data_IF_608215602516
#
_entry.id   IF_608215602516
#
_cell.length_a   1.000
_cell.length_b   1.000
_cell.length_c   1.000
_cell.angle_alpha   90.00
_cell.angle_beta   90.00
_cell.angle_gamma   90.00
#
_symmetry.space_group_name_H-M   'P 1'
#
loop_
_entity.id
_entity.type
_entity.pdbx_description
1 polymer ?
#
# COMPACT_ATOMS: atom_id res chain seq x y z
N UNK A 1 11.43 -3.06 -14.17
CA UNK A 1 12.39 -3.49 -14.54
C UNK A 1 13.06 -4.26 -13.35
N UNK A 2 13.44 -3.14 -12.29
CA UNK A 2 14.52 -3.65 -10.83
C UNK A 2 13.15 -4.56 -10.11
N UNK A 3 12.32 -3.83 -9.73
CA UNK A 3 11.08 -4.66 -8.96
C UNK A 3 10.48 -6.03 -9.41
N UNK A 4 10.54 -6.16 -10.63
CA UNK A 4 9.76 -7.70 -11.50
C UNK A 4 11.25 -8.08 -10.97
N UNK A 5 12.47 -7.90 -10.83
CA UNK A 5 13.22 -9.04 -10.45
C UNK A 5 13.33 -9.03 -9.03
N UNK A 6 13.08 -8.17 -8.35
CA UNK A 6 12.96 -8.22 -6.71
C UNK A 6 12.07 -9.40 -6.20
N UNK A 7 10.90 -9.45 -7.23
CA UNK A 7 9.52 -10.58 -7.45
C UNK A 7 10.03 -11.60 -7.58
N UNK A 8 10.89 -11.96 -9.12
CA UNK A 8 10.85 -12.94 -9.66
C UNK A 8 11.99 -14.19 -9.03
N UNK A 9 13.51 -13.43 -8.32
CA UNK A 9 13.96 -14.35 -7.32
C UNK A 9 13.60 -15.19 -6.22
N UNK A 10 13.26 -14.38 -5.53
CA UNK A 10 12.28 -15.08 -4.24
C UNK A 10 11.39 -16.28 -4.86
N UNK A 11 10.65 -15.90 -5.77
CA UNK A 11 9.53 -16.45 -6.59
C UNK A 11 9.69 -17.51 -7.14
N UNK A 12 11.03 -17.33 -7.78
CA UNK A 12 11.93 -18.98 -8.34
C UNK A 12 12.04 -19.78 -7.19
N UNK A 13 12.97 -19.33 -6.77
CA UNK A 13 13.31 -20.24 -5.43
C UNK A 13 12.25 -20.65 -4.46
N UNK A 14 11.58 -20.59 -3.99
CA UNK A 14 9.90 -20.75 -3.26
C UNK A 14 9.53 -21.72 -4.14
N UNK A 15 9.25 -21.70 -5.76
CA UNK A 15 8.65 -22.78 -6.60
C UNK A 15 9.62 -24.17 -6.32
N UNK A 16 10.31 -23.98 -6.14
CA UNK A 16 11.24 -25.66 -5.90
C UNK A 16 10.71 -25.91 -4.40
N UNK A 17 10.60 -25.01 -3.68
CA UNK A 17 9.71 -25.54 -2.30
C UNK A 17 8.51 -25.87 -2.34
N UNK A 18 7.62 -25.00 -2.50
CA UNK A 18 6.41 -25.88 -3.02
C UNK A 18 5.93 -26.92 -3.46
N UNK A 19 5.17 -27.84 -2.31
CA UNK A 19 4.68 -28.85 -3.31
C UNK A 19 4.08 -29.04 -4.09
N UNK A 20 3.92 -30.03 -5.38
CA UNK A 20 3.28 -30.10 -6.58
C UNK A 20 1.67 -30.71 -5.96
N UNK A 21 0.90 -29.73 -6.08
CA UNK A 21 -0.57 -29.99 -5.70
C UNK A 21 -1.54 -29.14 -5.65
N UNK A 22 -2.37 -29.85 -5.97
CA UNK A 22 -3.91 -28.48 -6.37
C UNK A 22 -4.39 -28.17 -5.28
N UNK A 23 -4.68 -26.94 -4.42
CA UNK A 23 -5.25 -26.66 -3.24
C UNK A 23 -6.78 -27.20 -3.54
N UNK A 24 -7.86 -27.65 -2.52
CA UNK A 24 -9.33 -27.84 -2.84
C UNK A 24 -9.66 -26.17 -3.44
N UNK A 25 -10.84 -26.55 -4.41
CA UNK A 25 -11.20 -25.56 -4.69
C UNK A 25 -12.24 -24.33 -4.19
N UNK A 26 -12.17 -23.48 -3.61
CA UNK A 26 -12.88 -22.90 -2.60
C UNK A 26 -14.76 -22.76 -3.40
N UNK A 27 -15.24 -23.52 -2.50
CA UNK A 27 -16.82 -23.45 -3.26
C UNK A 27 -17.21 -22.28 -2.89
N UNK A 28 -16.65 -21.29 -2.40
CA UNK A 28 -17.66 -19.81 -2.39
C UNK A 28 -17.68 -19.15 -3.66
N UNK A 29 -18.72 -18.92 -3.70
CA UNK A 29 -19.24 -18.04 -5.43
C UNK A 29 -19.26 -16.81 -4.83
N UNK A 30 -18.13 -15.57 -4.91
CA UNK A 30 -18.41 -14.43 -4.00
C UNK A 30 -19.23 -13.83 -5.44
N UNK A 31 -20.24 -13.08 -5.23
CA UNK A 31 -21.05 -12.59 -6.25
C UNK A 31 -20.71 -10.77 -5.64
N UNK A 32 -20.24 -9.96 -6.70
CA UNK A 32 -19.85 -8.72 -6.56
C UNK A 32 -21.54 -8.26 -7.11
N UNK A 33 -22.03 -7.62 -5.44
CA UNK A 33 -23.05 -6.54 -5.51
C UNK A 33 -23.34 -5.79 -7.07
N UNK A 34 -24.92 -5.21 -7.33
CA UNK A 34 -25.05 -4.33 -8.15
C UNK A 34 -24.03 -3.40 -7.69
N UNK A 35 -23.74 -2.58 -9.02
CA UNK A 35 -22.76 -1.04 -9.30
C UNK A 35 -21.53 -1.60 -8.50
N UNK A 36 -21.06 -2.25 -8.01
CA UNK A 36 -19.55 -2.74 -7.80
C UNK A 36 -18.61 -2.75 -8.93
N UNK A 37 -18.45 -2.92 -10.31
CA UNK A 37 -17.42 -3.21 -11.29
C UNK A 37 -17.82 -1.96 -11.59
N UNK A 38 -18.98 -0.46 -11.45
CA UNK A 38 -18.91 0.84 -12.22
C UNK A 38 -17.98 1.12 -10.76
N UNK A 39 -18.10 1.22 -9.63
CA UNK A 39 -17.23 1.40 -8.72
C UNK A 39 -15.80 1.34 -8.87
N UNK A 40 -15.56 -0.04 -9.55
CA UNK A 40 -14.19 -0.60 -9.88
C UNK A 40 -13.63 0.72 -10.88
N UNK A 41 -14.93 0.54 -11.92
CA UNK A 41 -14.47 1.65 -13.14
C UNK A 41 -13.66 3.15 -12.40
N UNK A 42 -14.83 3.30 -11.84
CA UNK A 42 -14.61 4.85 -11.16
C UNK A 42 -13.58 4.84 -10.48
N UNK A 43 -12.75 3.77 -9.49
CA UNK A 43 -11.45 3.98 -8.83
C UNK A 43 -10.26 4.07 -9.98
N UNK A 44 -10.56 3.27 -10.82
CA UNK A 44 -9.68 3.00 -11.88
C UNK A 44 -9.60 4.37 -12.96
N UNK A 45 -10.59 4.73 -13.11
CA UNK A 45 -10.37 6.50 -13.77
C UNK A 45 -9.98 7.28 -13.06
N UNK A 46 -10.09 7.50 -11.46
CA UNK A 46 -9.78 8.08 -10.54
C UNK A 46 -8.36 8.36 -10.21
N UNK A 47 -7.47 6.65 -10.12
CA UNK A 47 -6.17 6.93 -10.68
C UNK A 47 -5.80 7.19 -11.72
N UNK A 48 -6.40 7.09 -12.87
CA UNK A 48 -5.46 7.42 -13.98
C UNK A 48 -5.79 9.05 -13.69
N UNK A 49 -7.46 10.02 -13.29
CA UNK A 49 -7.11 11.64 -13.30
C UNK A 49 -6.26 12.01 -12.58
N UNK A 50 -5.55 11.17 -11.32
CA UNK A 50 -5.14 11.80 -10.53
C UNK A 50 -3.62 11.95 -11.76
N UNK A 51 -3.10 11.06 -12.27
CA UNK A 51 -2.03 11.25 -12.86
C UNK A 51 -1.44 12.34 -14.06
N UNK A 52 -2.82 11.85 -14.61
CA UNK A 52 -3.15 12.69 -16.11
C UNK A 52 -3.62 14.29 -15.49
N UNK A 53 -3.83 14.43 -14.78
CA UNK A 53 -3.73 16.22 -14.05
C UNK A 53 -2.57 16.58 -13.39
N UNK A 54 -1.90 15.78 -12.73
CA UNK A 54 -0.53 15.78 -12.29
C UNK A 54 0.37 16.04 -13.43
N UNK A 55 0.59 15.30 -14.21
CA UNK A 55 1.83 15.20 -15.09
C UNK A 55 1.05 16.48 -16.62
N UNK A 56 0.34 16.40 -16.57
CA UNK A 56 -0.05 17.50 -17.88
C UNK A 56 -0.85 18.81 -17.12
N UNK A 57 -1.45 19.16 -15.97
CA UNK A 57 -1.62 20.45 -15.62
C UNK A 57 -0.76 20.57 -14.13
N UNK A 58 -0.07 19.99 -14.02
CA UNK A 58 1.16 20.36 -12.63
C UNK A 58 0.34 20.61 -11.44
N UNK A 59 -1.15 20.12 -11.13
CA UNK A 59 -2.01 20.03 -10.42
C UNK A 59 -1.54 19.38 -9.21
N UNK A 60 -1.59 19.56 -7.90
CA UNK A 60 -1.71 18.90 -6.61
C UNK A 60 -2.72 17.81 -6.85
N UNK A 61 -2.14 16.32 -6.46
CA UNK A 61 -2.51 15.07 -6.77
C UNK A 61 -3.71 15.02 -5.60
N UNK A 62 -4.52 15.81 -4.73
CA UNK A 62 -5.34 15.66 -3.29
C UNK A 62 -6.66 16.32 -4.67
N UNK A 63 -6.34 17.43 -5.77
CA UNK A 63 -7.60 17.64 -6.51
C UNK A 63 -8.13 15.92 -7.32
N UNK A 64 -7.10 15.48 -7.91
CA UNK A 64 -8.09 14.36 -8.40
C UNK A 64 -7.99 13.34 -7.53
N UNK A 65 -7.72 12.98 -6.70
CA UNK A 65 -8.46 12.57 -5.30
C UNK A 65 -10.30 12.54 -5.05
N UNK A 66 -9.83 14.20 -4.64
CA UNK A 66 -11.29 15.07 -4.66
C UNK A 66 -12.34 14.79 -5.27
N UNK A 67 -11.81 14.99 -6.77
CA UNK A 67 -12.78 14.93 -7.68
C UNK A 67 -13.70 13.04 -8.11
N UNK A 68 -12.36 12.03 -8.08
CA UNK A 68 -12.98 10.92 -8.14
C UNK A 68 -13.78 10.66 -7.00
N UNK A 69 -13.77 11.10 -5.88
CA UNK A 69 -14.59 10.76 -4.75
C UNK A 69 -15.79 11.87 -5.03
N UNK A 70 -15.94 12.90 -5.94
CA UNK A 70 -17.09 13.41 -5.81
C UNK A 70 -18.17 12.54 -6.95
N UNK A 71 -17.53 12.18 -7.87
CA UNK A 71 -17.97 11.20 -8.81
C UNK A 71 -18.28 9.84 -8.42
N UNK A 72 -17.77 9.40 -7.75
CA UNK A 72 -18.60 8.01 -6.68
C UNK A 72 -19.34 8.66 -5.77
N UNK A 73 -19.46 9.82 -5.34
CA UNK A 73 -20.82 10.30 -4.68
C UNK A 73 -22.16 10.46 -5.38
N UNK A 74 -21.44 11.14 -6.46
CA UNK A 74 -22.59 11.04 -7.64
C UNK A 74 -23.26 9.55 -8.03
N UNK A 75 -22.45 8.95 -8.24
CA UNK A 75 -22.94 7.72 -8.74
C UNK A 75 -23.63 6.66 -7.12
N UNK A 76 -22.93 6.96 -6.44
CA UNK A 76 -23.41 6.00 -5.20
C UNK A 76 -24.91 6.81 -4.81
N UNK A 77 -25.30 8.16 -4.78
CA UNK A 77 -26.33 8.76 -4.71
C UNK A 77 -27.18 7.53 -5.55
N UNK A 78 -27.10 7.62 -7.15
CA UNK A 78 -27.74 6.64 -7.64
C UNK A 78 -27.82 5.19 -7.21
N UNK A 79 -27.48 4.84 -6.89
CA UNK A 79 -27.35 3.58 -6.38
C UNK A 79 -28.65 3.36 -5.12
N UNK A 80 -28.34 4.94 -4.27
CA UNK A 80 -29.05 5.19 -3.13
C UNK A 80 -30.50 5.22 -3.54
N UNK A 81 -30.88 5.71 -4.11
CA UNK A 81 -32.00 5.89 -5.08
C UNK A 81 -32.64 4.94 -5.34
N UNK A 82 -32.29 3.57 -5.96
CA UNK A 82 -32.39 2.17 -6.51
C UNK A 82 -32.55 1.57 -5.38
N UNK A 83 -31.93 1.62 -4.25
CA UNK A 83 -31.89 0.72 -3.28
C UNK A 83 -33.26 1.10 -2.30
N UNK A 84 -33.38 2.53 -2.57
CA UNK A 84 -34.91 3.06 -1.67
C UNK A 84 -36.13 2.22 -2.63
N UNK A 85 -36.06 2.84 -3.28
CA UNK A 85 -37.31 2.00 -4.42
C UNK A 85 -37.10 1.05 -4.38
N UNK A 86 -36.18 0.31 -4.73
CA UNK A 86 -36.48 -1.66 -4.23
C UNK A 86 -36.85 -1.90 -2.95
N UNK A 87 -36.66 -1.03 -1.97
CA UNK A 87 -36.95 -1.31 -0.70
C UNK A 87 -37.90 -1.34 -0.53
N UNK A 88 -38.78 0.35 -1.01
CA UNK A 88 -40.32 0.22 -0.77
C UNK A 88 -41.31 -0.33 -1.61
N UNK A 89 -40.99 -1.09 -2.29
CA UNK A 89 -41.53 -2.09 -3.44
C UNK A 89 -41.46 -3.55 -2.38
N UNK A 90 -40.79 -3.80 -1.33
CA UNK A 90 -40.70 -5.48 -0.62
C UNK A 90 -42.20 -4.81 0.31
N UNK A 91 -43.06 -5.91 0.22
CA UNK A 91 -44.22 -5.84 1.29
C UNK A 91 -43.84 -6.23 2.52
N UNK A 92 -44.09 -5.46 3.60
CA UNK A 92 -43.79 -6.33 4.87
C UNK A 92 -44.37 -7.82 4.86
N UNK A 93 -43.51 -8.38 4.86
CA UNK A 93 -43.50 -9.63 5.28
C UNK A 93 -43.50 -10.12 7.02
N UNK A 94 -44.14 -9.95 7.83
CA UNK A 94 -44.44 -10.26 8.81
C UNK A 94 -44.53 -11.70 8.97
N UNK A 95 -43.20 -12.04 9.51
CA UNK A 95 -42.60 -12.94 10.29
C UNK A 95 -41.25 -13.37 10.66
N UNK A 96 -41.94 -13.08 12.37
CA UNK A 96 -40.12 -13.12 13.30
C UNK A 96 -39.45 -13.86 13.10
N UNK A 97 -38.42 -14.63 12.41
CA UNK A 97 -37.25 -15.43 12.47
C UNK A 97 -35.89 -13.98 13.45
N UNK A 98 -35.43 -14.88 14.26
CA UNK A 98 -34.34 -14.55 15.14
C UNK A 98 -32.95 -14.39 14.27
N UNK A 99 -32.49 -13.95 13.50
CA UNK A 99 -31.49 -13.31 12.82
C UNK A 99 -30.28 -13.25 13.68
N UNK A 100 -29.18 -14.19 13.48
CA UNK A 100 -28.20 -14.16 14.91
C UNK A 100 -27.37 -12.87 14.88
N UNK A 101 -27.11 -12.40 15.71
CA UNK A 101 -25.91 -11.04 15.68
C UNK A 101 -25.04 -10.85 14.91
N UNK A 102 -24.52 -11.32 13.57
CA UNK A 102 -23.39 -11.29 13.50
C UNK A 102 -23.66 -11.01 11.93
N UNK A 103 -25.14 -10.42 11.09
CA UNK A 103 -25.03 -9.81 10.30
C UNK A 103 -26.06 -8.55 10.48
N UNK A 104 -25.15 -7.25 9.80
CA UNK A 104 -25.47 -6.38 9.75
C UNK A 104 -27.09 -6.13 9.13
N UNK A 105 -28.74 -5.92 9.67
CA UNK A 105 -29.81 -5.89 8.72
C UNK A 105 -29.41 -5.29 7.35
N UNK A 106 -30.45 -5.41 6.44
CA UNK A 106 -30.37 -5.07 5.17
C UNK A 106 -31.35 -3.69 5.21
N UNK A 107 -31.29 -2.48 5.89
CA UNK A 107 -31.92 -1.96 5.66
C UNK A 107 -31.29 -0.39 6.23
N UNK A 108 -29.78 -0.19 5.93
CA UNK A 108 -29.32 0.70 5.18
C UNK A 108 -29.02 1.39 4.19
N UNK A 109 -29.77 2.18 3.11
CA UNK A 109 -29.00 2.13 1.93
C UNK A 109 -27.85 2.73 1.47
N UNK A 110 -27.35 2.70 0.19
CA UNK A 110 -25.83 3.59 0.43
C UNK A 110 -25.34 4.48 0.38
N UNK A 111 -24.58 4.40 1.81
CA UNK A 111 -23.44 5.65 2.00
C UNK A 111 -22.22 5.42 2.13
N UNK A 112 -21.92 6.38 1.35
CA UNK A 112 -20.31 6.61 0.71
C UNK A 112 -19.61 7.02 2.77
N UNK A 113 -20.21 8.02 2.95
CA UNK A 113 -19.74 8.72 4.16
C UNK A 113 -20.13 7.15 5.35
N UNK A 114 -20.39 6.27 5.28
CA UNK A 114 -20.78 5.12 6.51
C UNK A 114 -19.35 4.95 6.16
N UNK A 115 -19.19 4.19 4.76
CA UNK A 115 -17.62 3.48 4.16
C UNK A 115 -16.78 4.54 4.40
N UNK A 116 -16.73 6.18 4.48
CA UNK A 116 -15.85 6.86 5.17
C UNK A 116 -15.43 7.08 6.36
N UNK A 117 -16.22 6.80 7.13
CA UNK A 117 -16.41 6.60 8.97
C UNK A 117 -15.50 5.55 8.96
N UNK A 118 -15.25 4.53 8.45
CA UNK A 118 -14.63 3.63 8.34
C UNK A 118 -13.16 3.38 7.53
N UNK A 119 -13.01 4.83 7.51
CA UNK A 119 -11.23 5.18 7.13
C UNK A 119 -10.44 5.20 8.38
N UNK A 120 -9.41 4.85 8.37
CA UNK A 120 -8.81 3.97 9.08
C UNK A 120 -7.87 5.60 9.94
N UNK A 121 -8.79 5.90 10.69
CA UNK A 121 -8.74 7.23 11.61
C UNK A 121 -6.87 7.09 12.38
N UNK A 122 -7.04 5.67 12.75
CA UNK A 122 -5.55 5.03 13.27
C UNK A 122 -4.48 5.32 12.48
N UNK A 123 -4.68 4.93 11.43
CA UNK A 123 -3.35 5.17 10.15
C UNK A 123 -3.54 6.56 9.95
N UNK A 124 -4.24 7.13 9.78
CA UNK A 124 -3.84 8.99 9.47
C UNK A 124 -3.48 9.56 10.87
N UNK A 125 -4.06 8.62 12.02
CA UNK A 125 -3.53 10.07 13.22
C UNK A 125 -1.54 9.19 13.44
N UNK A 126 -1.62 8.17 12.87
CA UNK A 126 -0.05 7.56 12.89
C UNK A 126 0.75 8.35 11.81
N UNK A 127 0.53 8.04 10.63
CA UNK A 127 1.05 9.17 9.54
C UNK A 127 1.46 10.70 9.85
N UNK A 128 -0.02 11.27 10.75
CA UNK A 128 -0.12 12.69 11.26
C UNK A 128 1.17 13.06 12.33
N UNK A 129 1.41 11.66 13.27
CA UNK A 129 2.15 12.13 14.42
C UNK A 129 3.80 11.66 14.12
N UNK A 130 3.95 10.59 12.79
CA UNK A 130 5.11 10.44 12.21
C UNK A 130 5.89 11.78 11.50
N UNK A 131 4.82 12.68 10.97
CA UNK A 131 5.25 13.78 10.08
C UNK A 131 5.22 14.73 11.11
N UNK A 132 4.93 14.89 12.12
CA UNK A 132 4.82 16.14 13.71
C UNK A 132 6.64 15.50 14.26
N UNK A 133 6.77 14.13 14.48
CA UNK A 133 7.94 13.65 14.89
C UNK A 133 9.23 14.02 13.73
N UNK A 134 9.28 13.54 12.93
CA UNK A 134 10.72 13.88 11.60
C UNK A 134 10.22 15.59 11.64
N UNK A 135 9.13 16.19 11.17
CA UNK A 135 9.30 17.94 11.36
C UNK A 135 9.99 17.91 12.69
N UNK A 136 9.73 18.05 13.46
CA UNK A 136 10.40 18.47 14.60
C UNK A 136 12.21 17.91 14.62
N UNK A 137 12.26 17.00 14.73
CA UNK A 137 13.87 16.41 13.98
C UNK A 137 14.24 17.20 13.69
N UNK A 138 13.96 17.55 12.56
CA UNK A 138 14.20 18.62 11.23
C UNK A 138 14.42 20.41 11.84
N UNK A 139 13.61 20.18 13.16
CA UNK A 139 13.30 22.28 12.84
C UNK A 139 14.71 21.97 14.59
N UNK A 140 14.90 21.12 14.71
CA UNK A 140 16.04 20.67 15.75
C UNK A 140 17.31 20.58 15.01
N UNK A 141 17.24 20.47 13.87
CA UNK A 141 18.49 19.88 12.89
C UNK A 141 19.46 18.49 12.84
N UNK A 142 18.33 18.18 13.45
CA UNK A 142 19.17 16.19 14.02
C UNK A 142 19.12 15.69 12.31
N UNK A 143 18.31 15.77 11.32
CA UNK A 143 17.49 15.55 9.84
C UNK A 143 19.08 15.69 9.44
N UNK A 144 19.37 17.22 9.11
CA UNK A 144 20.50 17.76 8.71
C UNK A 144 22.08 17.05 9.04
N UNK A 145 21.92 16.54 10.71
CA UNK A 145 23.12 15.91 10.99
C UNK A 145 23.27 14.04 10.60
N UNK A 146 22.28 14.11 10.06
CA UNK A 146 22.02 12.69 9.30
C UNK A 146 22.18 12.45 8.41
N UNK A 147 21.53 13.57 7.77
CA UNK A 147 21.92 13.66 5.89
C UNK A 147 23.33 13.97 5.74
N UNK A 148 24.41 14.44 6.43
CA UNK A 148 25.70 14.50 6.18
C UNK A 148 26.38 13.40 6.66
N UNK A 149 25.84 12.87 7.58
CA UNK A 149 26.82 11.15 8.36
C UNK A 149 26.44 10.20 7.14
N UNK A 150 25.00 10.12 6.59
CA UNK A 150 24.74 9.17 5.80
C UNK A 150 25.03 9.57 4.24
N UNK A 151 24.47 10.52 3.67
CA UNK A 151 24.87 10.90 2.31
C UNK A 151 26.47 11.74 1.80
N UNK A 152 26.90 12.87 2.76
CA UNK A 152 27.82 12.80 2.27
C UNK A 152 29.13 12.09 2.92
N UNK A 153 29.19 11.29 4.21
CA UNK A 153 29.99 10.30 4.70
C UNK A 153 30.09 8.93 4.21
N UNK A 154 28.39 8.07 4.12
CA UNK A 154 28.74 6.83 3.02
C UNK A 154 28.31 7.07 1.83
N UNK A 155 27.98 7.99 1.18
CA UNK A 155 28.05 8.32 -0.15
C UNK A 155 26.47 7.36 -0.38
N UNK A 156 25.51 8.29 -1.19
CA UNK A 156 24.20 7.98 -1.45
C UNK A 156 23.97 6.65 -1.63
N UNK A 157 24.67 5.71 -2.84
CA UNK A 157 23.99 4.82 -3.06
C UNK A 157 24.36 3.95 -1.52
N UNK A 158 25.52 3.90 -0.75
CA UNK A 158 25.58 2.82 0.35
C UNK A 158 24.05 2.99 1.47
N UNK A 159 24.13 4.76 1.46
CA UNK A 159 23.11 5.27 2.05
C UNK A 159 21.56 4.84 1.85
N UNK A 160 21.41 4.73 0.45
CA UNK A 160 20.10 4.72 0.06
C UNK A 160 19.69 2.57 0.23
N UNK A 161 21.04 2.13 0.15
CA UNK A 161 20.71 0.69 0.32
C UNK A 161 20.73 -0.01 1.51
N UNK A 162 21.13 1.06 2.85
CA UNK A 162 21.30 0.90 4.16
C UNK A 162 19.36 1.41 4.87
N UNK A 163 18.93 2.52 4.02
CA UNK A 163 17.67 2.87 4.41
C UNK A 163 16.96 1.96 3.79
N UNK A 164 16.69 0.83 2.94
CA UNK A 164 15.73 -0.10 2.18
C UNK A 164 16.05 -0.91 3.63
N UNK A 165 16.86 -1.42 3.75
CA UNK A 165 17.35 -2.28 4.50
C UNK A 165 16.10 -1.83 6.01
N UNK A 166 17.08 -0.91 6.36
CA UNK A 166 15.87 -0.10 8.01
C UNK A 166 14.77 -0.11 7.69
N UNK A 167 14.04 -0.14 6.37
CA UNK A 167 12.44 -0.20 6.02
C UNK A 167 12.16 -1.57 6.17
N UNK A 168 12.59 -2.57 6.58
CA UNK A 168 12.51 -4.10 7.13
C UNK A 168 11.60 -3.78 8.23
N UNK A 169 11.83 -3.01 9.00
CA UNK A 169 11.87 -2.80 10.67
C UNK A 169 10.80 -1.35 10.87
N UNK A 170 11.37 -0.37 9.72
CA UNK A 170 10.17 0.70 9.87
C UNK A 170 9.76 1.03 8.72
N UNK A 171 8.37 0.93 8.25
CA UNK A 171 7.26 1.27 7.11
C UNK A 171 7.89 1.92 6.59
N UNK A 172 8.15 2.24 5.37
CA UNK A 172 8.63 3.05 3.79
C UNK A 172 7.95 4.12 3.89
N UNK A 173 6.67 4.73 4.37
CA UNK A 173 6.26 5.84 4.40
C UNK A 173 6.87 6.63 5.36
N UNK A 174 6.98 6.31 6.52
CA UNK A 174 8.01 7.38 7.30
C UNK A 174 8.97 7.55 7.13
N UNK A 175 10.25 6.11 6.88
CA UNK A 175 11.57 6.72 6.18
C UNK A 175 11.27 7.32 5.07
N UNK A 176 10.83 7.62 3.90
CA UNK A 176 10.58 8.21 2.58
C UNK A 176 10.62 9.39 3.21
N UNK A 177 9.30 9.90 3.94
CA UNK A 177 9.39 11.39 4.28
C UNK A 177 10.32 11.92 5.42
N UNK A 178 11.28 11.11 5.96
CA UNK A 178 12.59 11.26 6.44
C UNK A 178 13.28 11.98 5.43
N UNK A 179 14.31 11.04 4.65
CA UNK A 179 14.64 11.42 3.16
C UNK A 179 14.32 12.38 2.31
N UNK A 180 12.73 12.88 2.30
CA UNK A 180 12.53 13.97 1.34
C UNK A 180 12.70 15.37 2.29
N UNK A 181 12.85 14.84 3.79
CA UNK A 181 12.74 16.46 4.52
C UNK A 181 13.96 16.03 4.77
N UNK A 182 14.85 15.63 4.69
CA UNK A 182 16.61 15.82 4.99
C UNK A 182 16.82 16.76 3.52
N UNK A 183 16.26 15.99 2.26
CA UNK A 183 16.80 16.66 0.87
C UNK A 183 18.46 16.82 0.60
N UNK A 184 18.87 15.31 0.77
CA UNK A 184 20.38 15.03 0.23
C UNK A 184 20.20 15.40 -1.77
N UNK A 185 21.39 15.88 -1.72
CA UNK A 185 21.75 16.36 -2.69
C UNK A 185 22.18 14.89 -3.67
N UNK A 186 21.47 14.37 -4.89
CA UNK A 186 21.69 13.12 -5.43
C UNK A 186 21.05 13.17 -6.79
N UNK A 187 22.14 12.15 -7.26
CA UNK A 187 21.34 12.29 -9.07
C UNK A 187 20.25 11.57 -9.17
N UNK A 188 19.87 11.41 -9.91
CA UNK A 188 18.33 11.04 -10.72
C UNK A 188 18.18 9.48 -10.17
N UNK A 189 19.35 8.73 -10.53
CA UNK A 189 19.96 7.19 -10.41
C UNK A 189 19.55 6.92 -8.75
N UNK A 190 20.03 7.73 -7.92
CA UNK A 190 20.30 7.54 -6.65
C UNK A 190 18.90 7.97 -5.82
N UNK A 191 18.14 8.68 -6.27
CA UNK A 191 16.58 9.10 -6.01
C UNK A 191 15.47 7.89 -6.57
N UNK A 192 15.96 7.36 -7.82
CA UNK A 192 15.37 6.18 -7.84
C UNK A 192 15.62 4.73 -7.17
N UNK A 193 16.97 4.64 -6.74
CA UNK A 193 17.84 3.72 -5.82
C UNK A 193 17.05 3.76 -4.61
N UNK A 194 16.65 4.67 -4.02
CA UNK A 194 15.92 5.00 -2.34
C UNK A 194 14.83 4.50 -2.51
N UNK A 195 13.81 5.03 -3.83
CA UNK A 195 12.46 4.96 -3.96
C UNK A 195 12.40 2.81 -4.29
N UNK A 196 13.25 2.64 -4.82
CA UNK A 196 12.87 0.84 -5.15
C UNK A 196 13.61 0.34 -3.75
N UNK A 197 14.23 0.56 -2.58
CA UNK A 197 15.18 0.11 -1.84
C UNK A 197 14.72 0.56 -0.44
N UNK A 198 13.95 1.45 -0.66
CA UNK A 198 12.62 1.75 0.88
C UNK A 198 11.19 0.95 0.37
N UNK A 199 11.21 1.22 -1.17
CA UNK A 199 9.80 0.47 -1.36
C UNK A 199 9.65 -0.96 -1.01
N UNK A 200 10.86 -2.24 -1.43
CA UNK A 200 11.00 -3.17 -1.62
C UNK A 200 11.74 -3.91 -0.27
N UNK A 201 12.46 -2.83 0.52
CA UNK A 201 13.25 -3.27 2.26
C UNK A 201 12.37 -3.81 3.11
N UNK A 202 10.87 -3.25 2.95
CA UNK A 202 9.90 -3.42 4.06
C UNK A 202 9.52 -4.84 4.16
N UNK A 203 10.06 -5.87 2.70
CA UNK A 203 9.57 -7.45 2.51
C UNK A 203 10.83 -8.01 3.21
N UNK A 204 11.69 -7.64 3.60
CA UNK A 204 12.94 -8.45 4.15
C UNK A 204 12.03 -9.11 5.39
N UNK A 205 11.83 -8.09 6.23
CA UNK A 205 10.61 -8.75 7.34
C UNK A 205 9.54 -8.44 7.28
N UNK A 206 8.84 -9.36 8.03
CA UNK A 206 7.04 -9.06 7.41
C UNK A 206 6.59 -8.52 8.40
N UNK A 207 7.10 -7.73 9.57
CA UNK A 207 6.74 -7.00 10.11
C UNK A 207 6.84 -5.19 9.24
N UNK A 208 8.18 -5.50 8.42
CA UNK A 208 7.99 -4.07 7.87
C UNK A 208 6.77 -3.40 6.93
N UNK A 209 5.86 -4.37 6.55
CA UNK A 209 5.51 -3.84 5.63
C UNK A 209 3.56 -4.59 6.03
N UNK A 210 2.88 -3.44 5.97
CA UNK A 210 1.32 -3.53 5.95
C UNK A 210 0.59 -4.86 5.64
N UNK A 211 0.89 -4.78 4.54
CA UNK A 211 0.80 -6.22 3.21
C UNK A 211 1.12 -7.81 4.33
N UNK A 212 2.72 -7.86 5.06
CA UNK A 212 3.02 -8.95 5.96
C UNK A 212 2.37 -8.78 7.37
N UNK A 213 2.19 -7.68 7.65
CA UNK A 213 1.17 -8.02 9.31
C UNK A 213 0.03 -8.21 8.89
N UNK A 214 -0.90 -7.47 7.78
CA UNK A 214 -2.12 -8.19 7.18
C UNK A 214 -2.48 -9.30 7.00
N UNK A 215 -1.37 -10.15 5.83
CA UNK A 215 -1.18 -11.57 6.16
C UNK A 215 -1.00 -12.24 7.62
N UNK A 216 -0.27 -11.83 8.28
CA UNK A 216 0.48 -12.34 9.96
C UNK A 216 -1.63 -12.60 10.52
N UNK A 217 -1.96 -11.65 10.35
CA UNK A 217 -3.20 -11.19 10.78
C UNK A 217 -4.27 -12.18 10.39
N UNK A 218 -4.25 -12.49 8.91
CA UNK A 218 -5.17 -13.82 8.70
C UNK A 218 -5.03 -14.79 8.42
N UNK A 219 -3.76 -15.46 8.46
CA UNK A 219 -2.89 -17.33 8.17
C UNK A 219 -2.58 -16.69 9.53
N UNK A 220 -3.46 -16.94 10.43
CA UNK A 220 -2.75 -17.20 11.97
C UNK A 220 -2.55 -18.23 12.23
N UNK A 221 -1.03 -18.67 12.98
CA UNK A 221 -0.45 -20.01 12.55
C UNK A 221 -0.06 -20.55 11.36
N UNK A 222 -0.23 -19.95 10.52
CA UNK A 222 0.47 -20.79 8.63
C UNK A 222 1.58 -19.29 8.43
N UNK A 223 1.27 -18.29 8.55
CA UNK A 223 2.12 -17.41 8.44
C UNK A 223 2.80 -16.67 9.47
N UNK A 224 3.48 -16.63 10.30
CA UNK A 224 4.45 -15.95 10.77
C UNK A 224 5.37 -15.47 10.80
N UNK A 225 5.98 -14.21 11.50
CA UNK A 225 7.50 -13.71 11.75
C UNK A 225 8.71 -14.83 11.46
N UNK A 226 8.47 -15.72 11.76
CA UNK A 226 9.65 -16.82 12.20
C UNK A 226 9.02 -18.00 10.69
N UNK A 227 8.37 -18.20 10.16
CA UNK A 227 7.97 -18.56 8.97
C UNK A 227 8.67 -17.85 7.57
N UNK A 228 8.48 -16.48 7.88
CA UNK A 228 9.04 -15.51 6.88
C UNK A 228 10.42 -15.38 6.88
N UNK A 229 11.09 -15.53 8.29
CA UNK A 229 12.05 -15.49 8.15
C UNK A 229 12.89 -16.76 8.06
N UNK A 230 12.44 -18.01 7.64
CA UNK A 230 12.90 -18.71 6.64
C UNK A 230 13.06 -18.40 5.24
N UNK A 231 12.50 -17.57 4.66
CA UNK A 231 12.77 -17.33 3.28
C UNK A 231 12.89 -15.84 3.32
N UNK A 232 13.86 -15.22 4.57
CA UNK A 232 14.29 -13.84 4.18
C UNK A 232 15.84 -13.81 3.42
N UNK A 233 16.47 -15.02 3.30
CA UNK A 233 17.73 -15.19 2.22
C UNK A 233 17.17 -15.17 1.27
N UNK A 234 16.13 -15.37 0.42
CA UNK A 234 15.87 -15.64 -0.89
C UNK A 234 15.05 -14.25 -1.24
N UNK A 235 14.42 -13.40 -0.03
CA UNK A 235 13.97 -11.88 -0.48
C UNK A 235 14.85 -11.12 -0.65
N UNK A 236 16.20 -11.49 0.23
CA UNK A 236 17.24 -10.60 0.53
C UNK A 236 18.03 -10.96 -0.84
N UNK A 237 18.24 -12.16 -1.16
CA UNK A 237 18.81 -11.81 -2.61
C UNK A 237 18.01 -11.50 -3.90
N UNK A 238 16.56 -11.43 -3.68
CA UNK A 238 16.09 -10.56 -4.68
C UNK A 238 16.47 -8.73 -4.79
N UNK A 239 16.22 -8.66 -3.11
CA UNK A 239 16.75 -7.05 -2.93
C UNK A 239 17.77 -6.79 -3.83
N UNK A 240 19.01 -7.32 -3.35
CA UNK A 240 20.19 -7.34 -3.95
C UNK A 240 20.10 -7.13 -5.28
N UNK A 241 19.66 -8.74 -5.65
CA UNK A 241 19.82 -8.26 -7.66
C UNK A 241 18.65 -7.00 -8.10
N UNK A 242 17.65 -7.00 -7.68
CA UNK A 242 16.95 -5.39 -8.02
C UNK A 242 17.99 -4.01 -7.89
N UNK A 243 18.89 -4.15 -6.96
CA UNK A 243 19.62 -3.26 -6.79
C UNK A 243 20.67 -3.26 -7.65
N UNK A 244 21.09 -4.34 -7.82
CA UNK A 244 22.12 -4.66 -8.97
C UNK A 244 21.29 -4.30 -10.36
N UNK A 245 20.58 -5.08 -10.65
CA UNK A 245 19.34 -4.59 -11.87
C UNK A 245 19.22 -2.79 -11.97
N UNK A 246 18.88 -2.32 -11.28
CA UNK A 246 19.15 -0.37 -11.03
C UNK A 246 20.66 -0.15 -11.51
N UNK A 247 21.20 -0.42 -10.68
CA UNK A 247 22.32 -0.04 -11.20
C UNK A 247 22.72 -0.07 -12.34
N UNK A 248 22.66 -1.35 -13.50
CA UNK A 248 23.64 -1.70 -14.21
C UNK A 248 22.46 -0.88 -15.15
N UNK A 249 20.70 -0.99 -15.25
CA UNK A 249 20.33 -0.08 -16.35
C UNK A 249 20.32 0.90 -16.36
N UNK A 250 20.24 1.85 -15.18
CA UNK A 250 20.38 2.91 -14.87
C UNK A 250 21.67 3.79 -14.40
N UNK A 251 22.92 3.34 -15.23
CA UNK A 251 24.25 3.63 -15.34
C UNK A 251 24.46 4.59 -15.52
N UNK A 252 23.64 5.51 -16.55
CA UNK A 252 24.00 6.89 -17.12
C UNK A 252 23.42 7.71 -16.73
N UNK A 253 22.54 7.42 -15.16
CA UNK A 253 21.63 8.32 -14.41
C UNK A 253 22.40 8.29 -13.00
N UNK A 254 23.68 7.93 -12.95
CA UNK A 254 24.42 7.94 -11.78
C UNK A 254 25.68 9.76 -11.77
#
# INVERSE_FOLDING_TARGET
MPAVVNWLVPAVLMAFAVPRGKPAALAERIRVKHGGYVVIALFLLTIALIVSLHHFLHLPPFLGMMTGLGLLKVYGYYIRLREIWNSAAAEPEIEAFQVPEQFKPATKPFDIFISMKRVEWDTLMFFYGVVLCVGGLGALGYLAALSHSLYQGLGATQANVLIGLASAVIDNIPIMYAVLSMGPDMSHGQWLLVTLTAGVGSSLLSIGSAAGVGLMGQARGIYTFFAHLKWTWAIALGYAASIWVHLALNARLF
#
